data_IF_944093295998
#
_entry.id   IF_944093295998
#
_cell.length_a   1.000
_cell.length_b   1.000
_cell.length_c   1.000
_cell.angle_alpha   90.00
_cell.angle_beta   90.00
_cell.angle_gamma   90.00
#
_symmetry.space_group_name_H-M   'P 1'
#
loop_
_entity.id
_entity.type
_entity.pdbx_description
1 polymer ?
#
# COMPACT_ATOMS: atom_id res chain seq x y z
N UNK A 1 -4.57 -2.53 17.58
CA UNK A 1 -4.50 -3.02 16.10
C UNK A 1 -3.37 -2.89 15.23
N UNK A 2 -2.27 -1.62 15.68
CA UNK A 2 -1.24 -1.10 14.93
C UNK A 2 -0.15 -2.37 14.31
N UNK A 3 -0.28 -3.41 15.34
CA UNK A 3 0.55 -4.53 14.87
C UNK A 3 0.01 -5.41 13.76
N UNK A 4 -1.56 -5.18 13.71
CA UNK A 4 -1.59 -6.07 12.42
C UNK A 4 -1.76 -5.35 11.39
N UNK A 5 -1.55 -3.45 11.14
CA UNK A 5 -1.25 -2.82 10.24
C UNK A 5 -0.35 -3.38 10.10
N UNK A 6 1.36 -3.11 10.35
CA UNK A 6 2.73 -3.78 10.39
C UNK A 6 2.62 -4.65 9.35
N UNK A 7 1.99 -6.18 10.21
CA UNK A 7 2.15 -7.54 9.54
C UNK A 7 1.64 -7.34 7.57
N UNK A 8 0.46 -6.72 7.68
CA UNK A 8 0.11 -6.45 6.49
C UNK A 8 0.82 -5.50 5.77
N UNK A 9 1.49 -4.86 6.03
CA UNK A 9 2.51 -3.89 5.08
C UNK A 9 3.45 -4.23 4.73
N UNK A 10 4.02 -5.51 5.27
CA UNK A 10 5.40 -6.03 5.46
C UNK A 10 4.76 -7.58 4.45
N UNK A 11 3.51 -8.04 4.76
CA UNK A 11 3.10 -9.15 3.56
C UNK A 11 2.69 -8.14 2.08
N UNK A 12 2.33 -6.94 2.17
CA UNK A 12 2.18 -6.26 0.67
C UNK A 12 3.62 -6.05 0.10
N UNK A 13 4.68 -4.99 1.04
CA UNK A 13 5.96 -5.15 0.57
C UNK A 13 6.78 -6.58 -0.10
N UNK A 14 6.46 -7.86 0.52
CA UNK A 14 6.92 -9.52 0.35
C UNK A 14 6.27 -9.48 -0.95
N UNK A 15 4.72 -9.21 -0.99
CA UNK A 15 3.76 -9.41 -2.51
C UNK A 15 4.35 -8.55 -3.89
N UNK A 16 5.08 -7.47 -3.48
CA UNK A 16 5.37 -6.36 -4.25
C UNK A 16 6.62 -6.42 -4.76
N UNK A 17 7.47 -6.97 -4.04
CA UNK A 17 9.20 -7.21 -4.10
C UNK A 17 8.97 -8.96 -4.87
N UNK A 18 8.11 -9.67 -5.06
CA UNK A 18 7.68 -10.73 -5.59
C UNK A 18 7.40 -10.59 -7.24
N UNK A 19 6.39 -9.29 -7.35
CA UNK A 19 5.82 -9.12 -8.37
C UNK A 19 6.55 -8.41 -8.89
N UNK A 20 8.04 -7.35 -8.69
CA UNK A 20 8.56 -6.83 -9.18
C UNK A 20 9.55 -8.21 -9.60
N UNK A 21 10.30 -8.66 -9.12
CA UNK A 21 11.24 -9.78 -9.70
C UNK A 21 10.79 -10.38 -10.45
N UNK A 22 9.02 -10.90 -10.68
CA UNK A 22 8.59 -11.62 -11.80
C UNK A 22 8.25 -10.76 -13.02
N UNK A 23 8.42 -9.32 -12.95
CA UNK A 23 8.31 -8.03 -14.09
C UNK A 23 9.76 -8.48 -14.44
N UNK A 24 10.58 -7.84 -13.62
CA UNK A 24 12.51 -8.01 -14.03
C UNK A 24 12.49 -9.81 -14.97
N UNK A 25 11.91 -10.29 -14.44
CA UNK A 25 12.13 -12.44 -15.23
C UNK A 25 11.47 -11.98 -16.43
N UNK A 26 10.53 -11.36 -16.71
CA UNK A 26 9.74 -11.51 -18.03
C UNK A 26 10.98 -9.85 -19.34
N UNK A 27 11.35 -9.00 -18.48
CA UNK A 27 11.69 -8.47 -19.44
C UNK A 27 13.06 -8.48 -19.56
N UNK A 28 13.64 -9.46 -19.27
CA UNK A 28 15.01 -10.18 -19.02
C UNK A 28 14.54 -11.12 -20.42
N UNK A 29 13.70 -11.59 -20.90
CA UNK A 29 12.88 -12.61 -22.10
C UNK A 29 12.10 -11.71 -23.47
N UNK A 30 12.23 -10.53 -23.21
CA UNK A 30 11.38 -9.52 -23.93
C UNK A 30 11.84 -8.26 -23.86
N UNK A 31 13.36 -7.48 -23.31
CA UNK A 31 13.70 -6.57 -23.53
C UNK A 31 13.03 -5.09 -23.23
N UNK A 32 12.41 -4.95 -24.75
CA UNK A 32 11.72 -3.77 -25.16
C UNK A 32 10.00 -3.97 -24.85
N UNK A 33 9.68 -4.39 -24.26
CA UNK A 33 8.23 -4.54 -24.21
C UNK A 33 7.42 -3.61 -22.90
N UNK A 34 7.68 -2.71 -23.98
CA UNK A 34 6.60 -1.45 -22.90
C UNK A 34 5.90 -1.54 -21.97
N UNK A 35 5.39 -2.25 -21.97
CA UNK A 35 4.25 -2.99 -21.15
C UNK A 35 4.33 -3.22 -19.58
N UNK A 36 5.36 -4.52 -19.82
CA UNK A 36 6.02 -4.69 -18.78
C UNK A 36 7.28 -3.60 -18.28
N UNK A 37 7.99 -2.33 -18.84
CA UNK A 37 8.34 -1.27 -18.53
C UNK A 37 7.88 -0.42 -17.58
N UNK A 38 6.49 -0.56 -18.13
CA UNK A 38 5.22 0.63 -17.45
C UNK A 38 5.51 0.20 -15.55
N UNK A 39 4.72 -1.48 -15.98
CA UNK A 39 4.56 -1.92 -14.78
C UNK A 39 5.78 -1.75 -13.72
N UNK A 40 6.97 -2.54 -14.54
CA UNK A 40 8.25 -2.23 -13.27
C UNK A 40 8.30 -0.86 -12.82
N UNK A 41 7.82 0.42 -13.32
CA UNK A 41 8.10 1.61 -13.01
C UNK A 41 7.14 1.75 -11.98
N UNK A 42 5.40 1.28 -11.92
CA UNK A 42 4.79 1.05 -10.83
C UNK A 42 5.14 0.14 -9.56
N UNK A 43 5.21 -0.11 -9.79
CA UNK A 43 5.97 -1.73 -8.77
C UNK A 43 7.47 -1.17 -7.83
N UNK A 44 7.95 -0.14 -8.53
CA UNK A 44 8.90 0.86 -8.29
C UNK A 44 8.36 1.28 -7.15
N UNK A 45 7.71 2.58 -7.57
CA UNK A 45 6.97 3.70 -6.95
C UNK A 45 5.95 3.07 -5.73
N UNK A 46 5.52 1.57 -6.03
CA UNK A 46 5.07 0.90 -4.74
C UNK A 46 5.88 0.69 -3.63
N UNK A 47 7.46 -0.12 -4.10
CA UNK A 47 8.48 -0.10 -3.17
C UNK A 47 9.06 0.45 -2.47
N UNK A 48 9.04 1.86 -3.11
CA UNK A 48 10.39 3.09 -2.64
C UNK A 48 9.20 3.89 -1.79
N UNK A 49 8.04 4.46 -2.47
CA UNK A 49 6.74 5.53 -1.87
C UNK A 49 5.82 5.10 -0.72
N UNK A 50 4.82 4.39 -1.63
CA UNK A 50 3.97 4.28 -1.03
C UNK A 50 3.77 3.13 0.44
N UNK A 51 4.61 1.58 0.08
CA UNK A 51 4.66 1.12 1.39
C UNK A 51 6.05 1.76 2.56
N UNK A 52 6.63 2.53 2.24
CA UNK A 52 7.07 3.21 2.77
C UNK A 52 6.00 4.57 3.60
N UNK A 53 5.28 5.19 2.73
CA UNK A 53 4.61 5.86 3.71
C UNK A 53 3.45 4.82 4.45
N UNK A 54 2.74 4.13 4.06
CA UNK A 54 1.92 3.11 5.16
C UNK A 54 2.57 2.40 6.42
N UNK A 55 4.12 2.63 6.32
CA UNK A 55 5.00 1.81 6.99
C UNK A 55 5.18 3.06 8.29
N UNK A 56 5.21 4.53 7.95
CA UNK A 56 5.48 5.49 8.69
C UNK A 56 4.23 5.46 9.19
N UNK A 57 3.00 5.80 8.15
CA UNK A 57 1.91 6.16 8.97
C UNK A 57 1.44 5.04 9.88
N UNK A 58 1.49 4.13 9.89
CA UNK A 58 1.38 3.37 11.26
C UNK A 58 2.16 3.56 12.34
N UNK A 59 3.51 3.87 11.87
CA UNK A 59 4.84 4.04 12.99
C UNK A 59 4.39 5.11 13.92
N UNK A 60 4.06 6.31 13.35
CA UNK A 60 4.30 7.69 13.62
C UNK A 60 2.48 8.03 14.05
N UNK A 61 1.73 6.89 13.94
CA UNK A 61 0.14 7.24 14.91
C UNK A 61 -0.17 8.08 13.86
N UNK A 62 -0.26 8.37 12.45
CA UNK A 62 -0.88 8.87 11.72
C UNK A 62 -1.36 8.00 10.35
N UNK A 63 -2.85 7.33 10.83
CA UNK A 63 -3.28 5.83 10.30
C UNK A 63 -3.94 6.30 8.29
N UNK A 64 -4.23 7.60 8.58
CA UNK A 64 -4.44 8.26 7.39
C UNK A 64 -3.04 8.45 6.16
N UNK A 65 -1.79 8.21 6.80
CA UNK A 65 -1.04 7.77 5.30
C UNK A 65 -0.53 6.67 4.91
N UNK A 66 -1.33 6.02 5.92
CA UNK A 66 -1.08 4.34 6.14
C UNK A 66 -2.26 3.91 4.75
N UNK A 67 -3.35 4.53 5.02
CA UNK A 67 -4.53 4.48 3.92
C UNK A 67 -4.51 4.77 2.51
N UNK A 68 -3.81 5.98 2.45
CA UNK A 68 -3.56 7.11 1.50
C UNK A 68 -2.34 5.98 0.85
N UNK A 69 -1.36 5.86 1.15
CA UNK A 69 0.16 4.99 0.60
C UNK A 69 -0.35 3.55 0.46
N UNK A 70 -1.80 2.84 0.87
CA UNK A 70 -2.22 1.12 0.60
C UNK A 70 -3.13 1.65 -0.83
N UNK A 71 -3.92 2.83 -0.77
CA UNK A 71 -4.41 2.93 -1.87
C UNK A 71 -3.93 3.43 -3.09
N UNK A 72 -2.88 3.89 -3.10
CA UNK A 72 -1.97 4.51 -4.43
C UNK A 72 -1.63 2.75 -4.76
N UNK A 73 -0.55 2.65 -3.79
CA UNK A 73 -0.45 1.00 -4.17
C UNK A 73 -1.29 0.09 -4.79
N UNK A 74 -2.37 -0.02 -4.47
CA UNK A 74 -3.77 -0.83 -4.98
C UNK A 74 -3.90 -0.26 -6.57
N UNK A 75 -4.28 1.12 -6.51
CA UNK A 75 -4.16 2.06 -7.84
C UNK A 75 -3.15 1.39 -8.75
N UNK A 76 -1.37 1.38 -8.29
CA UNK A 76 -0.49 1.54 -9.31
C UNK A 76 -1.03 -0.25 -10.12
N UNK A 77 -1.34 -1.09 -9.06
CA UNK A 77 -1.02 -2.13 -9.29
C UNK A 77 -2.33 -2.81 -10.00
N UNK A 78 -3.57 -2.19 -10.14
CA UNK A 78 -4.34 -2.04 -10.99
C UNK A 78 -4.34 -1.15 -12.70
N UNK A 79 -3.43 -0.27 -12.57
CA UNK A 79 -2.79 0.70 -13.71
C UNK A 79 -1.78 -0.03 -14.32
N UNK A 80 -1.06 -0.80 -13.55
CA UNK A 80 0.17 -2.25 -13.77
C UNK A 80 -0.75 -3.24 -14.95
N UNK A 81 -2.01 -3.86 -14.44
CA UNK A 81 -2.77 -4.41 -15.15
C UNK A 81 -3.52 -4.26 -16.23
N UNK A 82 -3.77 -2.46 -16.09
CA UNK A 82 -5.17 -2.69 -17.40
C UNK A 82 -3.97 -1.91 -18.82
N UNK A 83 -2.75 -2.11 -18.24
CA UNK A 83 -1.67 -2.06 -19.56
C UNK A 83 -1.57 -2.73 -20.48
N UNK A 84 -2.33 -4.26 -20.34
CA UNK A 84 -2.27 -5.35 -20.74
C UNK A 84 -3.69 -5.32 -21.80
N UNK A 85 -3.62 -5.38 -23.20
CA UNK A 85 -5.30 -5.63 -23.97
C UNK A 85 -5.85 -7.12 -23.64
N UNK A 86 -4.96 -7.52 -22.87
CA UNK A 86 -5.72 -9.06 -22.27
C UNK A 86 -4.88 -9.31 -21.63
N UNK A 87 -5.40 -11.20 -20.83
CA UNK A 87 -4.59 -11.55 -19.76
C UNK A 87 -2.88 -11.33 -19.89
N UNK A 88 -2.71 -10.40 -18.69
CA UNK A 88 -1.88 -9.97 -18.06
C UNK A 88 -0.64 -11.70 -17.79
N UNK A 89 0.59 -11.29 -18.45
CA UNK A 89 1.13 -12.40 -17.43
C UNK A 89 1.40 -11.94 -15.69
N UNK A 90 0.78 -10.97 -14.90
CA UNK A 90 0.63 -10.65 -13.88
C UNK A 90 -0.57 -10.56 -13.37
N UNK A 91 -1.29 -11.28 -14.25
CA UNK A 91 -3.25 -10.85 -13.56
C UNK A 91 -3.19 -11.70 -12.60
N UNK A 92 -2.96 -12.67 -11.87
CA UNK A 92 -2.82 -13.49 -10.39
C UNK A 92 -1.87 -12.34 -9.55
N UNK A 93 -1.00 -12.21 -10.09
CA UNK A 93 -0.03 -11.22 -8.66
C UNK A 93 -0.84 -9.89 -8.21
N UNK A 94 -1.06 -9.27 -9.91
CA UNK A 94 -1.73 -7.85 -9.42
C UNK A 94 -2.79 -8.39 -8.93
N UNK A 95 -3.49 -8.75 -9.05
CA UNK A 95 -4.77 -9.09 -8.01
C UNK A 95 -4.93 -9.14 -6.55
N UNK A 96 -4.03 -10.34 -6.66
CA UNK A 96 -3.59 -10.31 -5.13
C UNK A 96 -2.94 -9.53 -4.21
N UNK A 97 -1.88 -8.52 -4.75
CA UNK A 97 -0.98 -7.52 -4.35
C UNK A 97 -2.09 -5.74 -4.36
N UNK A 98 -2.81 -6.16 -5.47
CA UNK A 98 -4.13 -5.26 -4.77
C UNK A 98 -5.04 -5.19 -3.72
N UNK A 99 -5.70 -6.86 -4.16
CA UNK A 99 -6.44 -7.36 -2.56
C UNK A 99 -6.46 -6.75 -1.39
N UNK A 100 -4.55 -7.45 -1.15
CA UNK A 100 -4.12 -6.97 -0.02
C UNK A 100 -3.85 -5.51 0.20
N UNK A 101 -3.26 -4.89 -0.48
CA UNK A 101 -3.17 -3.38 -0.71
C UNK A 101 -4.11 -2.53 -0.02
N UNK A 102 -5.69 -3.22 -0.73
CA UNK A 102 -7.19 -2.70 -0.22
C UNK A 102 -7.81 -2.97 1.28
N UNK A 103 -7.04 -4.38 1.60
CA UNK A 103 -7.55 -4.37 2.92
C UNK A 103 -6.65 -4.14 3.92
N UNK A 104 -5.49 -3.45 3.17
CA UNK A 104 -4.30 -3.21 4.26
C UNK A 104 -5.60 -1.48 4.58
N UNK A 105 -5.01 -0.51 3.66
CA UNK A 105 -6.03 0.44 3.66
C UNK A 105 -7.12 0.32 4.60
N UNK A 106 -8.26 -0.27 4.55
CA UNK A 106 -8.95 -0.90 5.37
C UNK A 106 -9.10 -0.65 6.83
N UNK A 107 -7.65 -1.87 6.86
CA UNK A 107 -7.37 -1.61 8.41
C UNK A 107 -6.81 -0.66 9.04
N UNK A 108 -5.86 0.18 8.02
CA UNK A 108 -5.48 1.60 8.58
C UNK A 108 -6.88 2.38 8.84
N UNK A 109 -7.66 2.61 8.27
CA UNK A 109 -9.23 3.36 8.50
C UNK A 109 -9.59 2.93 9.30
N UNK A 110 -9.53 1.61 10.07
CA UNK A 110 -10.41 1.26 11.44
C UNK A 110 -9.48 1.56 12.72
N UNK A 111 -8.11 1.59 12.80
CA UNK A 111 -7.11 1.98 13.19
C UNK A 111 -7.64 3.48 13.88
N UNK A 112 -8.00 4.31 12.49
CA UNK A 112 -8.19 5.35 12.75
C UNK A 112 -9.39 5.95 13.71
N UNK A 113 -10.24 5.22 13.13
CA UNK A 113 -11.44 5.66 14.00
C UNK A 113 -11.77 5.09 15.19
N UNK A 114 -11.09 3.82 15.53
CA UNK A 114 -10.69 3.50 16.80
C UNK A 114 -9.83 4.10 17.97
N UNK A 115 -8.64 5.04 17.50
CA UNK A 115 -8.29 5.83 18.03
C UNK A 115 -9.14 7.32 18.35
N UNK A 116 -9.83 7.19 17.28
CA UNK A 116 -10.66 8.90 17.58
C UNK A 116 -11.58 8.18 18.81
N UNK A 117 -12.33 7.18 18.49
CA UNK A 117 -13.27 6.91 19.39
C UNK A 117 -13.24 6.88 21.09
N UNK A 118 -11.87 5.70 21.11
CA UNK A 118 -10.79 5.74 22.43
C UNK A 118 -10.99 6.75 22.86
N UNK A 119 -10.24 8.05 22.20
CA UNK A 119 -9.97 9.85 23.12
C UNK A 119 -10.89 10.11 22.78
N UNK A 120 -12.65 10.32 22.20
CA UNK A 120 -13.44 10.71 23.10
C UNK A 120 -14.47 10.49 24.48
N UNK A 121 -13.89 8.94 24.31
CA UNK A 121 -14.39 8.33 25.97
C UNK A 121 -13.30 8.83 26.58
N UNK A 122 -12.11 8.65 26.78
CA UNK A 122 -10.93 8.82 27.51
C UNK A 122 -10.66 10.21 27.99
N UNK A 123 -11.09 11.33 27.46
CA UNK A 123 -10.81 12.82 28.12
C UNK A 123 -9.47 13.28 28.88
N UNK A 124 -8.49 11.72 28.09
CA UNK A 124 -7.18 12.16 28.08
C UNK A 124 -6.21 13.24 27.57
N UNK A 125 -5.35 14.35 28.08
CA UNK A 125 -5.16 15.21 26.99
C UNK A 125 -3.46 14.46 26.06
N UNK A 126 -3.26 13.35 26.39
CA UNK A 126 -2.77 12.72 25.35
C UNK A 126 -3.11 12.32 23.38
N UNK A 127 -4.47 12.46 23.71
CA UNK A 127 -5.07 12.54 22.92
C UNK A 127 -4.80 13.63 21.67
N UNK A 128 -4.83 15.07 22.17
CA UNK A 128 -4.74 16.34 21.82
C UNK A 128 -3.62 16.08 21.00
N UNK A 129 -2.84 15.95 20.87
CA UNK A 129 -1.22 15.67 20.07
C UNK A 129 -2.13 15.27 18.99
N UNK A 130 -2.54 14.53 18.62
CA UNK A 130 -3.14 13.45 17.43
C UNK A 130 -3.81 14.34 16.92
N UNK A 131 -4.53 15.00 16.86
CA UNK A 131 -5.56 16.04 16.09
C UNK A 131 -4.56 16.91 16.00
N UNK A 132 -3.56 17.77 16.30
CA UNK A 132 -3.11 19.02 15.69
C UNK A 132 -2.49 18.61 14.51
N UNK A 133 -1.61 17.46 14.33
CA UNK A 133 -1.00 17.33 13.38
C UNK A 133 -1.78 16.59 12.17
N UNK A 134 -2.95 16.97 12.22
CA UNK A 134 -3.84 16.57 11.15
C UNK A 134 -4.59 17.75 10.44
N UNK A 135 -3.99 18.97 10.56
CA UNK A 135 -4.76 20.31 10.34
C UNK A 135 -3.58 21.13 9.67
N UNK A 136 -3.29 20.82 8.36
CA UNK A 136 -3.05 21.54 7.65
C UNK A 136 -4.08 21.14 5.96
#
# INVERSE_FOLDING_TARGET
MAGLGFITVDMAKAKATDTANRINELLKQSPSDQTLKSCATFYHTILVADIPEASQGFKLGNPKFAEQGMNDAAGAAEACEKEFSGKSPLTDKNKVFHDLSSITATIARLVEISSGAICNLSRLKECWMQSVTSGI
#
